data_IF_087718629260
#
_entry.id   IF_087718629260
#
_cell.length_a   1.000
_cell.length_b   1.000
_cell.length_c   1.000
_cell.angle_alpha   90.00
_cell.angle_beta   90.00
_cell.angle_gamma   90.00
#
_symmetry.space_group_name_H-M   'P 1'
#
loop_
_entity.id
_entity.type
_entity.pdbx_description
1 polymer ?
#
# COMPACT_ATOMS: atom_id res chain seq x y z
N UNK A 1 -13.05 2.08 -15.11
CA UNK A 1 -12.31 2.83 -14.38
C UNK A 1 -11.35 3.87 -15.14
N UNK A 2 -10.70 4.65 -15.84
CA UNK A 2 -10.17 5.43 -17.13
C UNK A 2 -9.00 4.72 -17.70
N UNK A 3 -9.03 4.81 -18.96
CA UNK A 3 -8.11 3.70 -19.93
C UNK A 3 -6.31 4.19 -18.87
N UNK A 4 -6.13 5.42 -17.97
CA UNK A 4 -4.85 5.59 -17.20
C UNK A 4 -5.14 4.67 -16.14
N UNK A 5 -5.87 4.77 -15.76
CA UNK A 5 -5.89 3.88 -14.25
C UNK A 5 -5.69 2.07 -14.84
N UNK A 6 -6.43 1.80 -15.80
CA UNK A 6 -6.26 0.27 -16.47
C UNK A 6 -4.60 0.18 -16.73
N UNK A 7 -3.98 1.00 -17.70
CA UNK A 7 -2.41 0.88 -17.86
C UNK A 7 -1.31 1.03 -16.39
N UNK A 8 -2.14 1.58 -15.38
CA UNK A 8 -1.04 1.83 -14.64
C UNK A 8 -1.37 0.54 -13.54
N UNK A 9 -2.64 0.15 -13.41
CA UNK A 9 -2.78 -1.32 -13.03
C UNK A 9 -2.04 -2.21 -13.20
N UNK A 10 -1.89 -2.38 -14.94
CA UNK A 10 -1.18 -3.52 -15.85
C UNK A 10 0.52 -3.23 -15.41
N UNK A 11 0.76 -2.07 -15.37
CA UNK A 11 2.54 -1.71 -15.06
C UNK A 11 2.49 -2.29 -13.73
N UNK A 12 1.57 -2.42 -12.61
CA UNK A 12 1.88 -2.72 -11.28
C UNK A 12 1.64 -3.92 -11.28
N UNK A 13 1.09 -5.20 -12.51
CA UNK A 13 0.74 -6.36 -11.97
C UNK A 13 2.16 -6.98 -12.77
N UNK A 14 2.24 -6.48 -13.65
CA UNK A 14 4.12 -6.64 -14.30
C UNK A 14 4.97 -6.28 -13.59
N UNK A 15 4.96 -5.51 -12.83
CA UNK A 15 6.14 -5.12 -11.69
C UNK A 15 6.00 -6.32 -10.70
N UNK A 16 5.19 -6.82 -10.25
CA UNK A 16 5.04 -8.04 -9.18
C UNK A 16 5.30 -9.00 -9.82
N UNK A 17 4.94 -9.04 -10.75
CA UNK A 17 5.22 -10.46 -11.84
C UNK A 17 7.18 -10.28 -11.78
N UNK A 18 7.68 -10.03 -11.90
CA UNK A 18 8.82 -9.32 -12.09
C UNK A 18 9.84 -9.71 -10.67
N UNK A 19 8.95 -10.18 -9.75
CA UNK A 19 9.54 -10.61 -8.23
C UNK A 19 9.91 -11.88 -8.19
N UNK A 20 11.12 -12.53 -7.20
CA UNK A 20 11.43 -13.95 -6.87
C UNK A 20 10.17 -13.73 -5.73
N UNK A 21 10.18 -15.15 -5.31
CA UNK A 21 9.00 -16.21 -4.41
C UNK A 21 9.95 -15.95 -3.23
N UNK A 22 9.89 -15.89 -2.02
CA UNK A 22 8.46 -15.46 -1.91
C UNK A 22 8.06 -14.29 -1.77
N UNK A 23 8.44 -13.44 -2.30
CA UNK A 23 8.24 -11.74 -1.92
C UNK A 23 7.15 -11.68 -3.41
N UNK A 24 7.09 -12.11 -4.19
CA UNK A 24 6.10 -11.79 -5.27
C UNK A 24 4.73 -12.45 -4.45
N UNK A 25 4.33 -13.53 -4.32
CA UNK A 25 3.17 -14.14 -3.82
C UNK A 25 2.58 -13.02 -2.53
N UNK A 26 3.43 -12.54 -1.53
CA UNK A 26 3.01 -11.45 -0.77
C UNK A 26 2.62 -10.13 -1.16
N UNK A 27 3.52 -9.61 -2.39
CA UNK A 27 3.34 -8.48 -2.99
C UNK A 27 2.08 -8.77 -3.55
N UNK A 28 1.52 -9.69 -4.43
CA UNK A 28 0.08 -9.54 -5.00
C UNK A 28 -1.03 -10.15 -4.07
N UNK A 29 -0.82 -10.81 -2.44
CA UNK A 29 -1.89 -10.78 -1.68
C UNK A 29 -1.88 -9.39 -1.04
N UNK A 30 -0.92 -8.85 -0.45
CA UNK A 30 -1.15 -7.33 0.06
C UNK A 30 -1.39 -6.41 -1.06
N UNK A 31 -1.29 -6.41 -2.30
CA UNK A 31 -1.90 -5.67 -3.35
C UNK A 31 -3.47 -5.72 -3.40
N UNK A 32 -3.88 -7.13 -3.47
CA UNK A 32 -5.19 -7.52 -3.91
C UNK A 32 -5.79 -7.25 -2.35
N UNK A 33 -5.42 -7.05 -1.20
CA UNK A 33 -6.15 -6.49 0.17
C UNK A 33 -6.29 -4.74 -0.31
N UNK A 34 -5.11 -4.35 -0.39
CA UNK A 34 -5.62 -2.69 -0.54
C UNK A 34 -6.49 -2.59 -1.27
N UNK A 35 -6.59 -3.10 -2.81
CA UNK A 35 -7.64 -2.44 -3.55
C UNK A 35 -8.76 -3.12 -3.10
N UNK A 36 -9.11 -4.32 -2.43
CA UNK A 36 -10.32 -4.74 -1.78
C UNK A 36 -10.81 -4.28 -0.75
N UNK A 37 -9.28 -3.29 0.24
CA UNK A 37 -9.82 -2.93 1.59
C UNK A 37 -10.33 -1.36 1.10
N UNK A 38 -9.80 -0.78 0.08
CA UNK A 38 -10.29 0.25 -0.05
C UNK A 38 -10.35 0.62 -1.77
N UNK A 39 -11.53 0.48 -2.59
CA UNK A 39 -11.58 0.21 -3.74
C UNK A 39 -11.54 1.62 -4.26
N UNK A 40 -11.61 2.88 -4.40
CA UNK A 40 -11.14 4.52 -4.37
C UNK A 40 -10.19 4.58 -4.81
N UNK A 41 -9.15 3.63 -4.15
CA UNK A 41 -7.55 3.75 -4.95
C UNK A 41 -6.90 3.28 -5.52
N UNK A 42 -6.30 3.35 -6.46
CA UNK A 42 -5.94 2.88 -7.92
C UNK A 42 -4.77 2.75 -7.41
N UNK A 43 -4.07 1.92 -7.94
CA UNK A 43 -2.29 1.06 -8.11
C UNK A 43 -1.57 2.12 -9.63
N UNK A 44 -0.35 2.55 -9.11
CA UNK A 44 0.12 3.00 -9.99
C UNK A 44 2.06 2.83 -9.80
N UNK A 45 2.84 2.50 -10.86
CA UNK A 45 4.13 2.74 -10.22
C UNK A 45 4.90 4.04 -9.73
N UNK A 46 5.33 4.13 -8.75
CA UNK A 46 5.34 5.61 -8.06
C UNK A 46 7.59 4.86 -7.42
N UNK A 47 8.26 5.57 -7.96
CA UNK A 47 9.92 5.35 -8.07
C UNK A 47 9.88 4.14 -7.46
N UNK A 48 9.26 3.38 -8.68
CA UNK A 48 10.09 2.21 -9.37
C UNK A 48 9.36 1.12 -8.54
N UNK A 49 8.12 1.46 -7.33
CA UNK A 49 7.44 0.75 -6.38
C UNK A 49 5.74 0.82 -6.80
N UNK A 50 5.07 -0.20 -6.65
CA UNK A 50 3.84 -0.07 -6.29
C UNK A 50 3.53 1.07 -5.19
N UNK A 51 2.47 2.01 -5.61
CA UNK A 51 1.67 3.16 -4.87
C UNK A 51 0.22 3.02 -4.77
N UNK A 52 -0.45 3.73 -3.92
CA UNK A 52 -1.94 3.73 -4.27
C UNK A 52 -2.33 4.98 -3.94
N UNK A 53 -3.11 5.68 -5.11
CA UNK A 53 -3.75 7.36 -5.21
C UNK A 53 -5.14 7.35 -5.22
N UNK A 54 -5.74 8.19 -5.10
CA UNK A 54 -7.41 8.34 -5.47
C UNK A 54 -7.41 8.83 -7.34
N UNK A 55 -6.75 9.27 -7.40
CA UNK A 55 -6.63 9.01 -9.03
C UNK A 55 -5.18 9.11 -9.37
N UNK A 56 -5.10 8.62 -10.94
CA UNK A 56 -3.88 9.08 -11.74
C UNK A 56 -3.27 10.77 -11.32
N UNK A 57 -4.00 11.71 -11.01
CA UNK A 57 -3.24 12.70 -10.93
C UNK A 57 -3.33 13.36 -9.61
N UNK A 58 -3.53 12.61 -8.47
CA UNK A 58 -3.68 12.61 -7.34
C UNK A 58 -2.52 12.70 -6.61
N UNK A 59 -1.73 12.62 -5.32
CA UNK A 59 -0.69 12.16 -5.23
C UNK A 59 -0.54 11.16 -4.07
N UNK A 60 0.14 9.70 -4.26
CA UNK A 60 0.19 8.40 -3.74
C UNK A 60 -0.55 9.15 -1.43
N UNK A 61 -0.91 8.03 -1.38
CA UNK A 61 -1.34 8.40 -0.02
C UNK A 61 -1.06 7.03 0.30
N UNK A 62 -0.63 5.80 0.27
CA UNK A 62 -0.41 4.46 0.23
C UNK A 62 0.59 3.96 -0.38
N UNK A 63 1.69 3.31 -0.07
CA UNK A 63 2.67 2.92 -0.59
C UNK A 63 2.88 1.33 -0.14
N UNK A 64 3.69 0.69 -1.41
CA UNK A 64 4.07 -0.70 -0.97
C UNK A 64 5.15 -1.38 -1.26
N UNK A 65 6.73 -1.59 -0.96
CA UNK A 65 7.58 -1.70 -1.35
C UNK A 65 8.19 -3.00 -1.22
N UNK A 66 9.02 -3.18 -2.33
CA UNK A 66 9.88 -4.44 -1.73
C UNK A 66 11.54 -4.33 -2.34
N UNK A 67 12.02 -3.31 -0.61
CA UNK A 67 13.53 -3.15 -1.10
C UNK A 67 14.00 -4.51 -0.04
N UNK A 68 14.93 -3.89 1.35
CA UNK A 68 15.06 -4.95 1.86
C UNK A 68 14.35 -6.13 2.58
N UNK A 69 13.26 -4.81 2.64
CA UNK A 69 11.91 -5.48 3.68
C UNK A 69 10.86 -5.48 3.05
N UNK A 70 9.43 -5.93 3.27
CA UNK A 70 8.21 -5.50 2.80
C UNK A 70 8.15 -4.49 3.29
N UNK A 71 7.46 -3.44 2.89
CA UNK A 71 6.63 -2.02 3.32
C UNK A 71 5.58 -1.69 3.32
N UNK A 72 4.32 -1.25 4.04
CA UNK A 72 3.56 -0.62 3.96
C UNK A 72 3.94 0.93 4.47
N UNK A 73 3.93 1.45 3.81
CA UNK A 73 4.01 3.32 4.65
C UNK A 73 2.54 4.09 3.63
N UNK A 74 2.17 4.91 4.60
CA UNK A 74 1.55 6.54 4.67
C UNK A 74 2.37 7.28 4.18
N UNK A 75 1.88 8.07 2.81
CA UNK A 75 2.86 9.52 2.19
C UNK A 75 2.30 10.30 3.80
N UNK A 76 2.90 11.97 3.18
CA UNK A 76 2.81 13.01 4.44
C UNK A 76 1.16 13.99 4.10
N UNK A 77 0.57 13.26 2.67
CA UNK A 77 -0.34 13.60 2.07
C UNK A 77 -1.63 12.78 2.85
N UNK A 78 -2.02 12.05 3.99
CA UNK A 78 -2.82 11.57 4.29
C UNK A 78 -2.78 12.58 5.52
N UNK A 79 -3.65 12.34 6.39
CA UNK A 79 -4.35 13.20 7.88
C UNK A 79 -4.03 11.94 8.68
N UNK A 80 -2.17 12.34 9.36
CA UNK A 80 -1.70 11.26 10.11
C UNK A 80 -2.13 11.46 11.60
N UNK A 81 -2.69 10.74 12.73
CA UNK A 81 -2.76 10.89 13.95
C UNK A 81 -1.70 10.66 14.79
N UNK A 82 -1.50 11.14 15.77
CA UNK A 82 -0.73 10.52 16.82
C UNK A 82 -1.01 9.53 17.41
N UNK A 83 -0.44 8.12 17.52
CA UNK A 83 -1.25 7.09 18.27
C UNK A 83 -1.16 7.01 19.74
N UNK A 84 -0.55 8.07 20.71
CA UNK A 84 -0.34 8.09 22.19
C UNK A 84 -0.05 7.30 22.86
N UNK A 85 -0.72 6.61 23.54
CA UNK A 85 0.05 5.54 24.79
C UNK A 85 1.50 6.02 25.05
N UNK A 86 2.42 4.41 24.44
CA UNK A 86 3.77 4.58 24.48
C UNK A 86 4.17 5.18 23.18
N UNK A 87 3.69 5.60 22.22
CA UNK A 87 4.58 6.54 20.75
C UNK A 87 3.90 7.89 21.02
N UNK A 88 2.97 8.58 22.00
CA UNK A 88 2.81 9.69 22.71
C UNK A 88 2.48 10.74 21.40
N UNK A 89 3.04 11.25 20.94
CA UNK A 89 2.99 12.72 20.24
C UNK A 89 3.67 11.53 18.87
N UNK A 90 3.82 10.42 18.58
CA UNK A 90 4.44 9.94 17.51
C UNK A 90 3.21 9.45 16.60
N UNK A 91 3.16 9.71 15.43
CA UNK A 91 2.34 8.88 13.94
C UNK A 91 2.86 7.89 13.47
N UNK A 92 2.23 6.80 13.46
CA UNK A 92 2.12 5.96 12.74
C UNK A 92 2.12 5.72 11.41
N UNK A 93 3.07 5.73 10.34
CA UNK A 93 3.49 5.92 8.97
C UNK A 93 4.34 5.40 8.04
N UNK A 94 4.68 3.57 8.46
CA UNK A 94 5.12 2.73 7.93
C UNK A 94 5.27 1.39 8.66
N UNK A 95 4.93 0.67 8.08
CA UNK A 95 5.27 -0.88 8.79
C UNK A 95 5.72 -1.63 7.83
N UNK A 96 7.05 -2.19 8.50
CA UNK A 96 7.65 -3.23 8.19
C UNK A 96 7.13 -5.06 8.61
N UNK A 97 7.48 -5.82 7.46
CA UNK A 97 6.68 -6.86 7.59
C UNK A 97 7.83 -8.03 6.63
N UNK A 98 7.77 -9.54 7.13
CA UNK A 98 8.52 -10.39 6.22
C UNK A 98 7.33 -11.86 6.23
N UNK A 99 6.40 -11.69 6.51
CA UNK A 99 5.06 -12.51 6.25
C UNK A 99 3.95 -12.04 6.15
N UNK A 100 2.55 -12.50 5.63
CA UNK A 100 1.77 -11.70 6.03
C UNK A 100 0.63 -13.22 6.38
N UNK A 101 0.27 -13.11 7.86
CA UNK A 101 -0.68 -13.82 8.63
C UNK A 101 -2.28 -13.37 8.73
N UNK A 102 -3.34 -13.73 9.05
CA UNK A 102 -4.51 -13.19 9.48
C UNK A 102 -4.70 -11.66 10.13
N UNK A 103 -3.49 -11.78 11.37
CA UNK A 103 -3.74 -10.62 11.95
C UNK A 103 -3.06 -9.52 11.31
N UNK A 104 -1.73 -10.35 10.50
CA UNK A 104 -1.59 -8.72 9.77
C UNK A 104 -2.17 -8.65 8.37
N UNK A 105 -2.99 -8.93 7.80
CA UNK A 105 -3.57 -8.45 6.53
C UNK A 105 -5.20 -8.06 7.36
N UNK A 106 -5.57 -8.35 8.65
CA UNK A 106 -6.96 -7.89 8.99
C UNK A 106 -6.02 -6.09 9.54
N UNK A 107 -4.98 -6.15 10.34
CA UNK A 107 -4.34 -5.19 10.28
C UNK A 107 -3.98 -3.86 9.31
N UNK A 108 -3.18 -4.61 7.98
CA UNK A 108 -3.40 -3.87 6.56
C UNK A 108 -4.60 -3.06 6.22
N UNK A 109 -5.42 -4.03 6.19
CA UNK A 109 -7.32 -3.41 6.01
C UNK A 109 -7.72 -2.03 7.00
N UNK A 110 -7.79 -2.27 8.02
CA UNK A 110 -7.49 -1.23 9.20
C UNK A 110 -6.72 0.37 9.06
N UNK A 111 -5.29 -0.17 8.83
CA UNK A 111 -4.39 0.59 8.31
C UNK A 111 -5.11 1.81 6.57
N UNK A 112 -5.28 0.90 5.33
CA UNK A 112 -6.05 1.14 4.21
C UNK A 112 -7.02 2.05 4.46
N UNK A 113 -8.15 1.46 5.30
CA UNK A 113 -9.30 2.00 5.29
C UNK A 113 -9.62 2.90 5.90
N UNK A 114 -8.54 3.72 7.22
CA UNK A 114 -7.93 4.81 7.88
C UNK A 114 -7.81 6.07 6.90
N UNK A 115 -7.09 5.62 5.66
CA UNK A 115 -6.63 6.51 4.39
C UNK A 115 -7.52 7.40 3.53
N UNK A 116 -8.90 6.85 3.32
CA UNK A 116 -9.98 6.82 2.50
C UNK A 116 -10.98 7.09 3.55
N UNK A 117 -11.77 7.15 4.41
CA UNK A 117 -12.39 7.40 5.92
C UNK A 117 -12.40 9.00 5.68
#
# INVERSE_FOLDING_TARGET
>A
MSGKDEKNLDQVIDKIAKMDEPRRSMMRRVHDVIVAAAPTLKPRIWYGMPAYAVSASTPALVTLRNDERLNLALTEKVDLRAAGGADGALMPAAWYFETVDEPTEKRIIEIVRSVVS
#
